data_IF_620727392866
#
_entry.id   IF_620727392866
#
_cell.length_a   1.000
_cell.length_b   1.000
_cell.length_c   1.000
_cell.angle_alpha   90.00
_cell.angle_beta   90.00
_cell.angle_gamma   90.00
#
_symmetry.space_group_name_H-M   'P 1'
#
loop_
_entity.id
_entity.type
_entity.pdbx_description
1 polymer ?
#
# COMPACT_ATOMS: atom_id res chain seq x y z
N UNK A 1 -15.19 19.75 18.09
CA UNK A 1 -14.35 20.46 17.79
C UNK A 1 -13.18 20.42 18.33
N UNK A 2 -13.06 18.74 18.15
CA UNK A 2 -11.56 18.35 18.97
C UNK A 2 -9.94 19.25 18.43
N UNK A 3 -9.47 19.45 18.93
CA UNK A 3 -8.45 20.26 18.70
C UNK A 3 -7.57 19.78 17.78
N UNK A 4 -7.15 20.44 16.53
CA UNK A 4 -5.78 19.71 15.90
C UNK A 4 -4.67 20.69 16.76
N UNK A 5 -3.95 19.45 17.49
CA UNK A 5 -3.23 19.37 18.09
C UNK A 5 -2.09 19.33 16.66
N UNK A 6 -0.79 20.38 17.06
CA UNK A 6 0.00 20.36 15.80
C UNK A 6 0.59 18.81 15.43
N UNK A 7 0.52 18.50 14.40
CA UNK A 7 1.17 17.64 13.67
C UNK A 7 2.85 17.38 14.45
N UNK A 8 2.85 16.20 15.24
CA UNK A 8 4.32 16.01 16.14
C UNK A 8 5.28 15.51 14.42
N UNK A 9 6.33 15.59 14.96
CA UNK A 9 7.81 14.73 14.00
C UNK A 9 7.54 13.21 13.96
N UNK A 10 6.99 12.94 15.26
CA UNK A 10 6.78 11.33 15.78
C UNK A 10 5.53 10.94 15.11
N UNK A 11 4.65 11.39 14.77
CA UNK A 11 3.05 11.19 14.12
C UNK A 11 3.81 11.45 12.88
N UNK A 12 4.18 11.95 11.94
CA UNK A 12 4.60 11.71 10.59
C UNK A 12 5.39 10.81 10.14
N UNK A 13 6.03 10.24 11.11
CA UNK A 13 7.14 8.87 11.04
C UNK A 13 6.14 7.82 10.97
N UNK A 14 5.81 7.94 11.96
CA UNK A 14 4.23 6.83 11.83
C UNK A 14 3.02 6.92 10.73
N UNK A 15 2.74 7.89 10.26
CA UNK A 15 2.35 8.01 9.09
C UNK A 15 2.86 7.54 7.89
N UNK A 16 4.30 7.90 7.71
CA UNK A 16 5.13 7.38 6.26
C UNK A 16 4.98 6.65 6.70
N UNK A 17 5.12 5.24 7.90
CA UNK A 17 5.74 4.00 7.64
C UNK A 17 4.70 3.04 7.17
N UNK A 18 3.40 3.60 7.61
CA UNK A 18 2.45 2.43 7.37
C UNK A 18 2.28 2.02 5.62
N UNK A 19 2.82 3.27 4.93
CA UNK A 19 2.64 2.85 3.31
C UNK A 19 3.64 1.91 3.09
N UNK A 20 4.89 1.55 3.49
CA UNK A 20 5.41 0.41 3.44
C UNK A 20 4.28 -0.53 2.90
N UNK A 21 3.44 -0.91 3.62
CA UNK A 21 2.55 -1.89 3.21
C UNK A 21 2.00 -2.33 2.18
N UNK A 22 1.08 -1.28 1.31
CA UNK A 22 1.03 -1.06 0.46
C UNK A 22 2.02 -1.52 -1.10
N UNK A 23 3.49 -0.67 -0.81
CA UNK A 23 4.69 -1.23 -1.38
C UNK A 23 5.01 -2.51 -1.11
N UNK A 24 5.02 -3.14 -0.25
CA UNK A 24 5.40 -4.53 -0.39
C UNK A 24 4.41 -5.64 -0.63
N UNK A 25 3.15 -4.78 -1.23
CA UNK A 25 2.03 -5.79 -1.10
C UNK A 25 2.08 -5.62 -3.07
N UNK A 26 2.01 -4.56 -3.37
CA UNK A 26 2.40 -4.25 -5.12
C UNK A 26 3.59 -4.81 -5.83
N UNK A 27 4.98 -4.49 -4.79
CA UNK A 27 6.37 -5.58 -5.21
C UNK A 27 5.76 -7.00 -5.22
N UNK A 28 5.02 -7.86 -4.10
CA UNK A 28 4.80 -9.09 -4.20
C UNK A 28 3.79 -9.38 -5.33
N UNK A 29 2.96 -8.29 -5.61
CA UNK A 29 2.17 -8.90 -6.85
C UNK A 29 2.53 -8.53 -8.11
N UNK A 30 3.48 -7.73 -8.13
CA UNK A 30 3.57 -7.51 -9.83
C UNK A 30 5.38 -8.32 -9.80
N UNK A 31 5.94 -9.11 -9.36
CA UNK A 31 6.97 -9.13 -8.95
C UNK A 31 7.26 -10.38 -10.43
N UNK A 32 6.61 -11.18 -10.73
CA UNK A 32 6.48 -12.05 -11.84
C UNK A 32 6.67 -11.85 -13.39
N UNK A 33 6.14 -10.49 -12.91
CA UNK A 33 5.74 -9.61 -14.24
C UNK A 33 6.66 -8.49 -14.74
N UNK A 34 7.11 -7.67 -13.92
CA UNK A 34 7.26 -6.32 -13.57
C UNK A 34 9.46 -7.01 -13.24
N UNK A 35 9.09 -7.77 -12.34
CA UNK A 35 10.52 -8.05 -11.97
C UNK A 35 11.47 -8.62 -13.00
N UNK A 36 10.98 -9.60 -13.41
CA UNK A 36 11.97 -9.97 -14.88
C UNK A 36 11.85 -9.94 -16.09
N UNK A 37 10.61 -9.13 -16.45
CA UNK A 37 9.99 -9.53 -17.83
C UNK A 37 9.95 -7.99 -18.31
N UNK A 38 9.92 -7.18 -17.82
CA UNK A 38 9.26 -5.34 -18.32
C UNK A 38 10.75 -4.87 -17.79
N UNK A 39 10.48 -3.66 -18.47
CA UNK A 39 11.40 -2.41 -18.90
C UNK A 39 11.96 -1.34 -17.77
N UNK A 40 10.61 -1.52 -16.87
CA UNK A 40 10.68 -1.66 -15.62
C UNK A 40 11.76 -2.40 -14.39
N UNK A 41 12.08 -3.17 -14.89
CA UNK A 41 13.05 -4.07 -13.62
C UNK A 41 13.60 -3.15 -12.86
N UNK A 42 14.59 -2.47 -13.47
CA UNK A 42 15.80 -1.47 -12.65
C UNK A 42 14.46 -0.46 -11.66
N UNK A 43 13.87 -0.37 -11.94
CA UNK A 43 13.02 0.69 -10.62
C UNK A 43 12.10 -0.22 -10.11
N UNK A 44 11.70 -1.09 -10.20
CA UNK A 44 11.41 -2.52 -9.10
C UNK A 44 12.79 -2.83 -8.41
N UNK A 45 13.68 -3.03 -8.83
CA UNK A 45 15.10 -3.86 -8.25
C UNK A 45 15.80 -2.80 -7.18
N UNK A 46 15.57 -1.65 -7.85
CA UNK A 46 15.96 -0.42 -6.87
C UNK A 46 14.87 -0.06 -5.66
N UNK A 47 13.92 -0.48 -5.88
CA UNK A 47 12.76 -0.23 -4.12
C UNK A 47 12.91 -1.79 -3.51
N UNK A 48 12.75 -2.70 -4.13
CA UNK A 48 12.29 -4.02 -3.68
C UNK A 48 13.80 -4.46 -3.14
N UNK A 49 14.77 -3.97 -3.75
CA UNK A 49 15.77 -4.82 -3.00
C UNK A 49 16.51 -4.37 -1.40
N UNK A 50 16.34 -3.29 -1.30
CA UNK A 50 16.34 -2.60 0.36
C UNK A 50 15.01 -3.30 1.20
N UNK A 51 14.04 -3.66 0.57
CA UNK A 51 13.09 -3.80 1.47
C UNK A 51 13.18 -5.41 0.57
N UNK A 52 13.91 -6.47 1.21
CA UNK A 52 13.66 -7.41 0.82
C UNK A 52 13.61 -8.72 2.07
N UNK A 53 14.74 -7.98 3.07
CA UNK A 53 14.28 -8.38 4.58
C UNK A 53 12.67 -8.22 5.15
N UNK A 54 12.03 -7.22 5.00
CA UNK A 54 10.50 -6.94 4.77
C UNK A 54 9.78 -7.88 4.46
N UNK A 55 10.10 -8.24 2.79
CA UNK A 55 9.60 -8.92 2.17
C UNK A 55 9.42 -10.00 2.56
N UNK A 56 10.34 -11.04 2.87
CA UNK A 56 10.87 -12.03 3.34
C UNK A 56 9.94 -12.39 4.28
N UNK A 57 9.99 -11.44 5.62
CA UNK A 57 9.24 -11.44 6.98
C UNK A 57 7.59 -11.41 6.68
N UNK A 58 6.90 -10.32 5.66
CA UNK A 58 5.75 -10.39 5.17
C UNK A 58 5.00 -11.57 4.41
N UNK A 59 5.78 -12.35 3.59
CA UNK A 59 5.47 -13.22 2.73
C UNK A 59 5.79 -14.32 3.40
N UNK A 60 6.72 -14.79 4.11
CA UNK A 60 7.63 -16.07 4.71
C UNK A 60 6.53 -17.10 5.86
N UNK A 61 5.53 -16.02 5.90
CA UNK A 61 4.00 -16.98 7.45
C UNK A 61 3.38 -17.59 6.45
N UNK A 62 3.56 -18.47 5.57
CA UNK A 62 2.50 -19.17 4.95
C UNK A 62 1.37 -18.14 4.16
N UNK A 63 1.78 -16.67 3.59
CA UNK A 63 1.34 -15.99 3.16
C UNK A 63 -0.20 -15.32 3.94
N UNK A 64 -0.03 -15.31 5.73
CA UNK A 64 -1.19 -15.09 5.99
C UNK A 64 -0.68 -13.84 6.71
N UNK A 65 0.48 -12.65 6.60
CA UNK A 65 0.84 -12.09 7.59
C UNK A 65 0.50 -10.53 6.84
N UNK A 66 0.02 -10.45 5.52
CA UNK A 66 -0.51 -9.67 4.99
C UNK A 66 -2.05 -9.52 5.77
N UNK A 67 -2.60 -10.29 6.10
CA UNK A 67 -4.37 -9.99 6.68
C UNK A 67 -3.89 -10.29 7.95
N UNK A 68 -3.23 -10.72 8.92
CA UNK A 68 -2.75 -10.52 10.06
C UNK A 68 -2.60 -8.64 10.34
N UNK A 69 -1.60 -8.42 9.54
CA UNK A 69 -1.38 -6.61 9.34
C UNK A 69 -2.62 -6.25 9.45
N UNK A 70 -3.39 -6.24 7.98
CA UNK A 70 -4.58 -5.94 8.20
C UNK A 70 -5.52 -5.56 9.24
N UNK A 71 -6.02 -6.86 10.18
CA UNK A 71 -6.58 -6.56 10.89
C UNK A 71 -5.78 -5.92 12.23
N UNK A 72 -4.51 -6.22 12.58
CA UNK A 72 -3.77 -5.54 13.65
C UNK A 72 -3.63 -4.07 13.29
N UNK A 73 -3.66 -3.61 12.20
CA UNK A 73 -4.12 -2.12 11.74
C UNK A 73 -5.17 -1.67 12.38
N UNK A 74 -6.28 -1.85 11.29
CA UNK A 74 -7.45 -1.71 11.78
C UNK A 74 -8.03 -1.71 13.11
N UNK A 75 -8.07 -2.89 13.74
CA UNK A 75 -8.46 -3.11 15.11
C UNK A 75 -7.32 -1.74 16.59
N UNK A 76 -6.53 -2.30 16.22
CA UNK A 76 -5.46 -1.57 16.95
C UNK A 76 -5.06 -0.08 16.82
N UNK A 77 -4.94 0.31 15.55
CA UNK A 77 -4.92 1.66 14.96
C UNK A 77 -5.66 2.59 14.26
N UNK A 78 -7.13 2.28 13.31
CA UNK A 78 -7.48 2.72 13.04
C UNK A 78 -8.85 3.10 13.86
N UNK A 79 -9.12 1.91 14.95
CA UNK A 79 -10.71 1.99 15.48
C UNK A 79 -10.33 2.47 17.20
N UNK A 80 -8.86 2.50 17.32
CA UNK A 80 -8.53 3.45 18.68
C UNK A 80 -8.61 4.96 19.00
N UNK A 81 -9.33 5.11 19.21
CA UNK A 81 -9.52 7.17 19.28
C UNK A 81 -8.31 7.72 19.93
N UNK A 82 -7.69 7.34 20.92
CA UNK A 82 -6.63 7.69 21.56
C UNK A 82 -5.32 7.54 20.54
N UNK A 83 -5.64 7.14 19.40
CA UNK A 83 -4.66 7.36 18.55
C UNK A 83 -4.96 8.87 17.77
N UNK A 84 -3.70 9.97 17.46
CA UNK A 84 -4.27 10.93 16.49
C UNK A 84 -4.76 10.35 14.93
N UNK A 85 -5.76 11.47 15.33
CA UNK A 85 -6.32 11.17 13.60
C UNK A 85 -5.81 11.20 12.55
N UNK A 86 -4.76 11.88 11.82
CA UNK A 86 -3.81 12.01 11.46
C UNK A 86 -2.90 10.15 11.19
N UNK A 87 -2.54 9.92 11.90
CA UNK A 87 -2.44 8.52 11.76
C UNK A 87 -3.25 7.63 11.47
N UNK A 88 -4.36 7.49 12.52
CA UNK A 88 -5.57 7.07 11.96
C UNK A 88 -5.71 6.81 10.21
N UNK A 89 -6.18 8.00 9.83
CA UNK A 89 -6.35 8.34 8.13
C UNK A 89 -5.38 7.99 7.31
N UNK A 90 -3.69 7.90 7.92
CA UNK A 90 -2.74 6.91 6.56
C UNK A 90 -2.96 5.97 6.77
N UNK A 91 -3.40 4.97 8.34
CA UNK A 91 -3.37 3.90 8.69
C UNK A 91 -4.45 3.17 7.39
N UNK A 92 -5.47 4.17 7.63
CA UNK A 92 -7.05 3.52 6.77
C UNK A 92 -6.82 3.71 5.27
N UNK A 93 -5.87 4.41 5.09
CA UNK A 93 -5.67 4.77 3.66
C UNK A 93 -4.77 3.57 2.77
N UNK A 94 -3.79 3.21 3.56
CA UNK A 94 -2.61 2.06 3.43
C UNK A 94 -3.31 1.00 3.35
N UNK A 95 -4.42 0.75 4.59
CA UNK A 95 -5.26 -0.65 4.16
C UNK A 95 -6.15 -0.43 2.87
N UNK A 96 -6.83 0.40 2.77
CA UNK A 96 -7.63 0.70 1.21
C UNK A 96 -6.79 0.02 0.07
N UNK A 97 -5.37 0.28 -0.01
CA UNK A 97 -4.81 -0.31 -1.10
C UNK A 97 -4.41 -1.34 -0.94
N UNK A 98 -4.34 -2.19 -0.06
CA UNK A 98 -4.07 -3.71 0.42
C UNK A 98 -5.07 -3.79 0.04
N UNK A 99 -6.29 -3.63 -0.07
CA UNK A 99 -7.63 -4.16 -0.22
C UNK A 99 -7.78 -4.13 -1.49
N UNK A 100 -7.41 -3.19 -2.21
CA UNK A 100 -7.54 -3.03 -3.69
C UNK A 100 -6.51 -3.61 -4.72
N UNK A 101 -5.21 -3.64 -4.01
CA UNK A 101 -4.49 -4.76 -4.62
C UNK A 101 -4.80 -6.06 -4.53
N UNK A 102 -5.20 -6.74 -3.06
CA UNK A 102 -5.78 -8.34 -2.92
C UNK A 102 -7.29 -8.27 -4.21
N UNK A 103 -8.05 -7.28 -4.32
CA UNK A 103 -8.74 -7.50 -5.07
C UNK A 103 -8.73 -7.76 -6.58
N UNK A 104 -7.69 -7.25 -7.00
CA UNK A 104 -6.99 -7.06 -8.41
C UNK A 104 -6.74 -8.29 -8.25
N UNK A 105 -5.77 -8.86 -7.15
CA UNK A 105 -4.63 -10.18 -7.62
C UNK A 105 -5.87 -11.24 -7.39
N UNK A 106 -6.93 -11.09 -6.95
CA UNK A 106 -7.85 -12.68 -6.84
C UNK A 106 -8.41 -12.47 -8.27
N UNK A 107 -8.66 -11.42 -8.72
CA UNK A 107 -9.79 -11.22 -10.10
C UNK A 107 -8.70 -11.48 -11.19
N UNK A 108 -7.11 -11.49 -10.97
CA UNK A 108 -6.40 -11.58 -12.19
C UNK A 108 -6.12 -13.17 -11.82
N UNK A 109 -6.14 -13.78 -11.07
CA UNK A 109 -5.90 -15.10 -10.73
C UNK A 109 -7.05 -15.93 -10.94
N UNK A 110 -8.12 -15.55 -10.98
CA UNK A 110 -9.58 -16.70 -10.68
C UNK A 110 -9.85 -15.98 -12.29
N UNK A 111 -10.11 -15.03 -13.13
CA UNK A 111 -10.97 -14.51 -13.89
C UNK A 111 -9.86 -14.66 -15.56
N UNK A 112 -8.92 -13.91 -14.94
CA UNK A 112 -7.79 -13.25 -16.23
C UNK A 112 -6.47 -14.16 -16.45
N UNK A 113 -6.06 -14.84 -16.03
CA UNK A 113 -4.70 -14.80 -15.99
C UNK A 113 -4.71 -16.82 -16.91
N UNK A 114 -5.59 -17.13 -17.02
CA UNK A 114 -6.02 -18.50 -17.63
C UNK A 114 -6.07 -17.82 -19.59
N UNK A 115 -6.06 -16.72 -19.73
CA UNK A 115 -6.22 -16.22 -20.68
C UNK A 115 -5.45 -14.82 -21.36
N UNK A 116 -5.14 -13.99 -20.34
CA UNK A 116 -3.98 -13.01 -20.94
C UNK A 116 -2.71 -13.44 -20.54
N UNK A 117 -2.07 -14.47 -19.51
CA UNK A 117 -1.23 -14.68 -19.32
C UNK A 117 -0.11 -14.58 -20.54
N UNK A 118 1.28 -14.07 -20.39
CA UNK A 118 2.34 -13.78 -21.15
C UNK A 118 2.12 -13.46 -22.37
N UNK A 119 0.78 -11.99 -22.39
CA UNK A 119 0.35 -10.76 -23.40
C UNK A 119 0.78 -9.95 -23.11
N UNK A 120 0.92 -9.12 -24.07
CA UNK A 120 1.38 -7.81 -23.74
C UNK A 120 0.23 -6.31 -23.03
N UNK A 121 -0.90 -6.93 -22.67
CA UNK A 121 -1.79 -6.88 -21.94
C UNK A 121 -1.91 -7.21 -20.58
N UNK A 122 -1.12 -8.35 -20.38
CA UNK A 122 -0.49 -8.70 -18.70
C UNK A 122 0.46 -7.49 -18.45
N UNK A 123 1.63 -7.13 -19.31
CA UNK A 123 2.29 -6.46 -18.84
C UNK A 123 2.28 -4.80 -18.58
N UNK A 124 1.12 -4.32 -19.85
CA UNK A 124 1.00 -3.42 -19.54
C UNK A 124 0.31 -3.00 -18.56
N UNK A 125 -1.00 -3.86 -18.47
CA UNK A 125 -1.52 -3.92 -16.68
C UNK A 125 -0.61 -3.93 -15.26
N UNK A 126 0.14 -5.03 -15.28
CA UNK A 126 1.22 -4.99 -14.15
C UNK A 126 2.13 -3.83 -14.29
N UNK A 127 2.62 -3.28 -15.32
CA UNK A 127 3.49 -1.98 -15.22
C UNK A 127 2.83 -0.82 -14.62
N UNK A 128 1.50 -0.65 -15.24
CA UNK A 128 0.81 0.36 -15.23
C UNK A 128 0.12 0.56 -13.56
N UNK A 129 0.07 -0.94 -12.93
CA UNK A 129 -0.46 -1.51 -11.22
C UNK A 129 0.86 -0.74 -10.87
N UNK A 130 1.99 -1.21 -11.09
CA UNK A 130 3.12 -0.88 -10.24
C UNK A 130 3.77 0.87 -10.13
N UNK A 131 3.53 1.70 -11.22
CA UNK A 131 4.03 3.05 -11.76
C UNK A 131 2.78 3.63 -10.63
N UNK A 132 1.58 3.22 -10.93
CA UNK A 132 0.59 4.04 -10.10
C UNK A 132 0.20 3.69 -8.72
N UNK A 133 0.96 3.17 -7.93
CA UNK A 133 1.01 2.48 -6.30
C UNK A 133 2.20 3.36 -6.09
N UNK A 134 3.26 3.25 -6.97
CA UNK A 134 4.46 3.50 -6.60
C UNK A 134 4.47 5.15 -6.24
N UNK A 135 4.08 5.75 -7.41
CA UNK A 135 3.81 7.07 -7.57
C UNK A 135 2.69 7.66 -6.33
N UNK A 136 1.39 6.89 -6.17
CA UNK A 136 0.35 7.06 -5.05
C UNK A 136 1.02 7.22 -3.45
N UNK A 137 2.00 6.18 -3.65
CA UNK A 137 2.35 5.81 -1.90
C UNK A 137 3.74 7.18 -2.36
N UNK A 138 4.49 7.32 -2.83
CA UNK A 138 5.45 7.98 -2.73
C UNK A 138 5.16 9.71 -2.81
N UNK A 139 3.48 10.26 -3.45
CA UNK A 139 2.95 10.92 -3.04
C UNK A 139 2.40 11.72 -1.55
N UNK A 140 1.95 10.09 -0.83
CA UNK A 140 1.22 9.50 0.45
C UNK A 140 2.21 9.74 1.33
N UNK A 141 3.52 9.08 1.49
CA UNK A 141 4.50 9.60 2.30
C UNK A 141 5.24 11.02 2.39
N UNK A 142 4.93 11.51 1.13
CA UNK A 142 5.76 13.07 1.01
C UNK A 142 4.58 14.23 1.71
N UNK A 143 3.57 13.80 1.74
CA UNK A 143 2.36 14.86 2.28
C UNK A 143 2.58 14.44 3.62
N UNK A 144 2.92 13.22 3.99
CA UNK A 144 2.69 12.50 5.20
C UNK A 144 3.92 13.26 6.27
N UNK A 145 5.19 13.11 5.21
CA UNK A 145 6.28 13.88 5.87
C UNK A 145 6.35 15.39 6.24
N UNK A 146 5.57 15.96 5.66
CA UNK A 146 5.05 17.23 5.59
C UNK A 146 4.02 18.10 6.86
N UNK A 147 3.47 16.77 7.28
CA UNK A 147 2.42 16.78 8.29
C UNK A 147 1.21 17.26 7.34
N UNK A 148 1.00 16.96 5.83
CA UNK A 148 -0.30 17.29 5.22
C UNK A 148 -1.23 15.69 4.91
N UNK A 149 -2.42 15.75 5.05
CA UNK A 149 -3.31 14.51 4.44
C UNK A 149 -2.90 14.28 2.85
N UNK A 150 -2.93 13.27 2.78
CA UNK A 150 -2.76 13.20 1.04
C UNK A 150 -3.89 12.71 0.58
N UNK A 151 -4.16 13.36 -0.50
CA UNK A 151 -5.92 13.43 -0.71
C UNK A 151 -5.81 12.94 -1.91
N UNK A 152 -5.80 11.25 -2.02
CA UNK A 152 -5.97 10.56 -3.43
C UNK A 152 -7.58 10.81 -3.68
N UNK A 153 -8.44 10.75 -4.98
CA UNK A 153 -9.20 10.83 -5.29
C UNK A 153 -10.05 9.12 -4.54
N UNK A 154 -11.34 9.40 -3.97
CA UNK A 154 -11.81 7.80 -3.85
C UNK A 154 -11.16 7.51 -2.57
N UNK A 155 -10.26 7.24 -2.44
CA UNK A 155 -9.76 6.47 -1.54
C UNK A 155 -9.62 7.35 -0.52
N UNK A 156 -9.14 8.01 -0.24
CA UNK A 156 -8.97 9.78 0.49
C UNK A 156 -10.64 9.87 1.53
N UNK A 157 -11.67 9.73 0.33
CA UNK A 157 -13.16 10.14 0.68
C UNK A 157 -13.43 9.01 1.66
N UNK A 158 -12.59 7.25 0.95
CA UNK A 158 -13.33 6.17 1.50
C UNK A 158 -12.60 5.89 3.16
N UNK A 159 -11.74 6.83 3.50
CA UNK A 159 -10.86 6.91 4.70
C UNK A 159 -11.03 7.87 5.99
N UNK A 160 -12.09 8.79 4.86
CA UNK A 160 -12.56 9.63 6.11
C UNK A 160 -13.47 8.93 6.57
N UNK A 161 -14.12 8.44 6.11
CA UNK A 161 -15.60 7.85 6.67
C UNK A 161 -15.08 6.79 7.20
N UNK A 162 -14.37 6.07 7.68
CA UNK A 162 -14.10 4.80 8.37
C UNK A 162 -13.30 5.50 9.79
N UNK A 163 -12.58 6.61 9.66
CA UNK A 163 -11.77 7.29 10.90
C UNK A 163 -13.13 8.32 11.22
N UNK A 164 -13.78 8.28 10.83
CA UNK A 164 -15.39 9.30 11.45
C UNK A 164 -15.68 8.78 13.09
#
# INVERSE_FOLDING_TARGET
MAWRGSISPTDRIFACLVYLLPLLDVIGMVYRVVGSGSFLSPIFNAIALPLAPLLSAYYGFGGFMPLIIFFALFLLVVRNESIVHFIRFNAMQSILFGIVLSLISILWRYALSGILQGTLLEQTLFNTIFLGVVAAVGYSVVQSAMGRYAEIPTISDAAYTQVR
#
